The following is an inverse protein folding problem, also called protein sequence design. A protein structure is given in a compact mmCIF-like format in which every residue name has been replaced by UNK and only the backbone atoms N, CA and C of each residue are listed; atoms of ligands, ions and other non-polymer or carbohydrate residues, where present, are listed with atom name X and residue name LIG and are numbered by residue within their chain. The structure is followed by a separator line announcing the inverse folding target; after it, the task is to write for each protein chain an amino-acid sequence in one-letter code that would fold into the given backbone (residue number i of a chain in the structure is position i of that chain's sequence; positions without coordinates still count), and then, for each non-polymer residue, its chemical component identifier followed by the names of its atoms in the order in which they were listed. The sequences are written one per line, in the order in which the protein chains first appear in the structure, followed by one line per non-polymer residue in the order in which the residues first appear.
data_IF_513871451792
#
_entry.id   IF_513871451792
#
_cell.length_a   1.000
_cell.length_b   1.000
_cell.length_c   1.000
_cell.angle_alpha   90.00
_cell.angle_beta   90.00
_cell.angle_gamma   90.00
#
_symmetry.space_group_name_H-M   'P 1'
#
loop_
_entity.id
_entity.type
_entity.pdbx_description
1 polymer ?
#
# COMPACT_ATOMS: atom_id res chain seq x y z
N UNK A 1 -3.84 -6.79 -3.02
CA UNK A 1 -3.49 -6.29 -3.91
C UNK A 1 -2.01 -6.19 -4.27
N UNK A 2 -2.10 -6.06 -5.41
CA UNK A 2 -0.41 -6.60 -6.12
C UNK A 2 0.14 -5.20 -6.26
N UNK A 3 -0.29 -4.27 -6.00
CA UNK A 3 0.82 -2.45 -6.27
C UNK A 3 2.05 -3.18 -6.09
N UNK A 4 2.66 -3.45 -4.96
CA UNK A 4 4.29 -3.72 -4.82
C UNK A 4 5.10 -4.05 -5.61
N UNK A 5 4.21 -5.39 -6.74
CA UNK A 5 4.76 -6.54 -7.75
C UNK A 5 4.79 -5.50 -9.43
N UNK A 6 4.51 -4.21 -9.44
CA UNK A 6 4.41 -3.65 -10.59
C UNK A 6 5.69 -2.70 -10.16
N UNK A 7 6.00 -2.92 -11.90
CA UNK A 7 7.56 -1.85 -11.86
C UNK A 7 7.48 -0.20 -10.96
N UNK A 8 7.92 0.25 -10.27
CA UNK A 8 8.09 1.37 -9.59
C UNK A 8 7.83 2.39 -10.02
N UNK A 9 7.80 3.14 -11.55
CA UNK A 9 7.97 3.58 -12.58
C UNK A 9 6.02 3.85 -12.61
N UNK A 10 5.63 2.59 -12.39
CA UNK A 10 3.79 2.56 -12.53
C UNK A 10 3.01 2.56 -11.26
N UNK A 11 3.90 2.31 -10.25
CA UNK A 11 3.25 1.87 -8.71
C UNK A 11 2.05 3.02 -8.18
N UNK A 12 3.39 4.23 -8.05
CA UNK A 12 2.52 5.55 -7.85
C UNK A 12 1.34 6.56 -8.46
N UNK A 13 1.42 5.89 -10.16
CA UNK A 13 0.25 6.38 -11.26
C UNK A 13 -1.06 5.47 -10.43
N UNK A 14 -0.49 4.24 -10.79
CA UNK A 14 -1.91 3.21 -10.13
C UNK A 14 -2.78 3.33 -8.89
N UNK A 15 -1.91 3.57 -7.91
CA UNK A 15 -2.36 4.05 -6.55
C UNK A 15 -2.91 5.25 -7.09
N UNK A 16 -2.32 6.86 -7.34
CA UNK A 16 -3.18 7.57 -7.60
C UNK A 16 -3.98 7.33 -8.17
N UNK A 17 -4.20 6.79 -9.31
CA UNK A 17 -5.69 6.10 -10.16
C UNK A 17 -6.90 5.45 -8.95
N UNK A 18 -6.63 4.27 -8.28
CA UNK A 18 -7.07 3.87 -7.50
C UNK A 18 -7.62 4.66 -6.66
N UNK A 19 -6.92 5.39 -6.03
CA UNK A 19 -7.67 6.49 -4.84
C UNK A 19 -8.30 7.15 -4.97
N UNK A 20 -8.24 8.00 -6.09
CA UNK A 20 -9.30 8.81 -7.00
C UNK A 20 -10.18 7.90 -7.55
N UNK A 21 -10.35 6.64 -7.71
CA UNK A 21 -11.77 5.86 -8.08
C UNK A 21 -12.43 5.22 -6.86
N UNK A 22 -11.56 5.25 -5.59
CA UNK A 22 -12.24 5.06 -4.78
C UNK A 22 -12.98 6.54 -3.64
N UNK A 23 -12.27 7.12 -3.56
CA UNK A 23 -12.74 9.00 -3.84
C UNK A 23 -14.15 9.24 -4.08
N UNK A 24 -14.21 9.13 -5.67
CA UNK A 24 -15.18 9.33 -6.37
C UNK A 24 -16.55 8.26 -6.53
N UNK A 25 -16.25 7.24 -5.79
CA UNK A 25 -16.82 5.95 -6.33
C UNK A 25 -18.12 6.43 -4.99
N UNK A 26 -19.35 6.81 -4.73
CA UNK A 26 -20.15 6.73 -3.47
C UNK A 26 -20.72 5.22 -3.32
N UNK A 27 -19.93 4.67 -2.27
CA UNK A 27 -20.33 3.03 -1.60
C UNK A 27 -19.71 3.03 -0.27
N UNK A 28 -20.75 2.42 0.19
CA UNK A 28 -20.95 2.68 1.51
C UNK A 28 -19.51 1.48 2.28
N UNK A 29 -19.07 0.64 1.23
CA UNK A 29 -17.95 -0.43 1.05
C UNK A 29 -16.58 0.26 1.20
N UNK A 30 -16.94 1.24 -0.02
CA UNK A 30 -15.71 2.21 -0.53
C UNK A 30 -15.19 3.52 0.88
N UNK A 31 -16.09 3.68 0.97
CA UNK A 31 -15.88 4.85 2.21
C UNK A 31 -15.02 4.31 3.26
N UNK A 32 -15.33 2.64 3.79
CA UNK A 32 -14.65 2.11 4.82
C UNK A 32 -13.05 1.89 4.41
N UNK A 33 -12.99 2.00 3.27
CA UNK A 33 -11.37 1.83 2.68
C UNK A 33 -10.67 3.36 2.77
N UNK A 34 -11.55 4.52 2.83
CA UNK A 34 -10.85 5.57 2.83
C UNK A 34 -9.61 5.64 3.80
N UNK A 35 -9.63 5.21 5.09
CA UNK A 35 -8.67 5.45 5.80
C UNK A 35 -7.22 4.53 5.20
N UNK A 36 -8.00 3.35 5.09
CA UNK A 36 -6.53 2.25 4.20
C UNK A 36 -5.91 3.48 3.34
N UNK A 37 -6.42 3.81 2.41
CA UNK A 37 -6.04 4.56 1.55
C UNK A 37 -4.81 5.99 2.24
N UNK A 38 -5.55 6.15 2.85
CA UNK A 38 -4.67 7.53 3.58
C UNK A 38 -3.88 6.83 4.49
N UNK A 39 -3.75 6.00 5.06
CA UNK A 39 -2.88 5.16 6.14
C UNK A 39 -1.67 5.09 4.67
N UNK A 40 -1.90 4.58 4.05
CA UNK A 40 -0.98 3.77 2.80
C UNK A 40 0.10 5.03 1.81
N UNK A 41 -1.19 6.12 1.59
CA UNK A 41 -0.19 7.38 1.72
C UNK A 41 0.71 8.29 2.55
N UNK A 42 -0.01 8.19 3.77
CA UNK A 42 0.81 9.23 4.25
C UNK A 42 2.54 7.98 4.84
N UNK A 43 1.95 7.16 5.24
CA UNK A 43 2.91 6.21 5.76
C UNK A 43 4.24 5.44 4.65
N UNK A 44 3.26 5.02 3.51
CA UNK A 44 4.21 4.15 2.83
C UNK A 44 4.72 4.94 1.49
N UNK A 45 3.74 5.35 1.26
CA UNK A 45 4.08 6.75 0.07
C UNK A 45 5.27 7.88 0.03
N UNK A 46 4.54 8.74 1.18
CA UNK A 46 5.26 9.80 1.89
C UNK A 46 6.15 9.64 2.76
N UNK A 47 6.49 8.64 3.91
CA UNK A 47 7.07 8.52 4.89
C UNK A 47 8.10 7.86 4.23
N UNK A 48 8.14 6.37 4.24
CA UNK A 48 8.96 5.52 4.00
C UNK A 48 8.99 5.22 2.26
N UNK A 49 8.86 5.93 1.43
CA UNK A 49 8.97 6.19 0.16
C UNK A 49 8.81 5.00 -0.78
N UNK A 50 8.32 4.68 -1.87
CA UNK A 50 7.83 3.49 -2.46
C UNK A 50 8.91 2.75 -2.97
N UNK A 51 10.06 2.90 -3.46
CA UNK A 51 11.20 2.20 -3.13
C UNK A 51 11.64 1.37 -2.54
N UNK A 52 11.25 1.03 -0.95
CA UNK A 52 11.52 0.55 -0.33
C UNK A 52 10.29 -0.47 0.24
N UNK A 53 8.80 -0.06 -0.31
CA UNK A 53 7.60 -0.86 -0.04
C UNK A 53 7.79 -1.73 -1.41
N UNK A 54 8.08 -1.19 -2.75
CA UNK A 54 7.96 -1.86 -3.88
C UNK A 54 8.84 -3.55 -3.87
N UNK A 55 8.32 -4.39 -4.01
CA UNK A 55 9.07 -5.92 -4.39
C UNK A 55 9.14 -6.44 -5.78
N UNK A 56 9.11 -5.80 -6.86
CA UNK A 56 9.50 -6.07 -7.88
C UNK A 56 10.61 -6.33 -8.66
N UNK A 57 10.14 -8.03 -8.93
CA UNK A 57 11.77 -8.36 -9.04
C UNK A 57 12.46 -8.97 -8.24
N UNK A 58 12.30 -8.88 -6.86
CA UNK A 58 12.73 -9.31 -5.65
C UNK A 58 12.08 -10.37 -5.26
N UNK A 59 13.11 -11.99 -5.26
CA UNK A 59 12.83 -13.20 -5.46
C UNK A 59 12.26 -13.09 -3.74
N UNK A 60 11.58 -12.18 -3.36
CA UNK A 60 11.25 -12.08 -2.00
C UNK A 60 9.96 -13.71 -1.99
N UNK A 61 9.56 -14.74 -1.06
CA UNK A 61 9.01 -15.54 -0.35
C UNK A 61 8.12 -14.42 0.45
N UNK A 62 6.45 -14.59 0.08
CA UNK A 62 5.45 -13.88 0.43
C UNK A 62 5.72 -13.49 1.50
N UNK A 63 5.57 -14.13 2.33
CA UNK A 63 6.25 -14.23 3.88
C UNK A 63 7.51 -13.91 4.93
N UNK A 64 7.89 -12.85 4.48
CA UNK A 64 9.35 -12.54 4.77
C UNK A 64 9.41 -11.47 5.90
N UNK A 65 9.25 -12.16 7.15
CA UNK A 65 9.02 -11.01 8.33
C UNK A 65 7.65 -9.91 8.08
N UNK A 66 6.93 -10.01 7.53
CA UNK A 66 6.07 -8.47 7.61
C UNK A 66 4.97 -9.21 8.45
N UNK A 67 4.36 -10.48 9.07
CA UNK A 67 4.41 -10.56 9.95
C UNK A 67 4.63 -10.33 11.50
N UNK A 68 6.08 -10.62 11.81
CA UNK A 68 6.70 -10.22 12.76
C UNK A 68 7.13 -8.66 12.94
N UNK A 69 6.64 -7.69 11.69
CA UNK A 69 6.71 -6.51 11.67
C UNK A 69 5.37 -5.95 12.32
N UNK A 70 4.23 -6.60 12.12
CA UNK A 70 2.95 -5.97 12.34
C UNK A 70 2.78 -6.46 14.09
N UNK A 71 3.19 -7.86 14.36
CA UNK A 71 3.17 -7.90 15.70
C UNK A 71 3.75 -7.30 16.39
N UNK A 72 4.95 -6.70 15.94
CA UNK A 72 5.58 -5.79 16.82
C UNK A 72 5.07 -4.30 17.41
N UNK A 73 3.92 -3.70 15.94
CA UNK A 73 3.24 -3.08 16.25
C UNK A 73 2.03 -3.03 16.93
N UNK A 74 1.25 -4.46 17.11
CA UNK A 74 0.44 -4.64 17.84
C UNK A 74 0.75 -4.71 19.63
N UNK A 75 1.61 -5.13 19.61
CA UNK A 75 2.47 -5.74 21.00
C UNK A 75 2.72 -3.97 21.77
N UNK A 76 2.78 -2.94 21.22
CA UNK A 76 3.05 -1.14 21.76
C UNK A 76 1.61 -0.47 21.90
#
# INVERSE_FOLDING_TARGET
MALPLLPSSVVLKCFEDLYESVLLTSSSTLDSLKPLFEYNENYWVKTIGIKRWNVYGIRIKTNNNAEGFHNRLNLR
#
